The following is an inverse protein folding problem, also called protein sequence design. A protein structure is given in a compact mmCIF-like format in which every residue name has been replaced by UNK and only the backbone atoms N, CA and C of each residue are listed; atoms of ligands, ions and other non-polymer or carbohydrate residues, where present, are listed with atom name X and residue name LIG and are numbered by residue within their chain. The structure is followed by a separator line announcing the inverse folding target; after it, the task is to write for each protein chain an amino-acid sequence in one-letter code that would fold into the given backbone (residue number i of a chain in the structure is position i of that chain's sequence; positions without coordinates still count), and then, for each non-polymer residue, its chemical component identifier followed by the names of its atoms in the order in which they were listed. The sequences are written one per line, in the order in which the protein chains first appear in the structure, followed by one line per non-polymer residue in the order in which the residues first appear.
data_IF_155951488268
#
_entry.id   IF_155951488268
#
_cell.length_a   1.000
_cell.length_b   1.000
_cell.length_c   1.000
_cell.angle_alpha   90.00
_cell.angle_beta   90.00
_cell.angle_gamma   90.00
#
_symmetry.space_group_name_H-M   'P 1'
#
loop_
_entity.id
_entity.type
_entity.pdbx_description
1 polymer ?
#
# COMPACT_ATOMS: atom_id res chain seq x y z
N UNK A 1 -34.79 -21.48 -18.02
CA UNK A 1 -34.83 -20.23 -17.69
C UNK A 1 -33.80 -19.11 -18.23
N UNK A 2 -34.13 -19.21 -19.49
CA UNK A 2 -33.36 -17.84 -20.26
C UNK A 2 -34.71 -17.10 -20.49
N UNK A 3 -34.61 -15.98 -19.87
CA UNK A 3 -36.34 -14.89 -20.05
C UNK A 3 -35.17 -13.59 -20.49
N UNK A 4 -34.13 -13.00 -20.84
CA UNK A 4 -33.32 -11.94 -21.69
C UNK A 4 -32.49 -12.25 -22.55
N UNK A 5 -31.95 -13.50 -22.94
CA UNK A 5 -31.22 -13.76 -23.99
C UNK A 5 -31.63 -13.75 -25.36
N UNK A 6 -30.68 -13.17 -26.15
CA UNK A 6 -31.34 -12.75 -27.54
C UNK A 6 -30.96 -14.30 -27.92
N UNK A 7 -32.18 -14.84 -28.19
CA UNK A 7 -32.29 -16.32 -29.08
C UNK A 7 -31.53 -15.89 -30.88
N UNK A 8 -30.52 -16.90 -31.23
CA UNK A 8 -30.39 -17.12 -32.27
C UNK A 8 -31.46 -17.49 -33.47
N UNK A 9 -33.00 -16.67 -33.45
CA UNK A 9 -33.50 -17.29 -34.52
C UNK A 9 -35.12 -16.15 -34.61
N UNK A 10 -35.14 -15.10 -33.01
CA UNK A 10 -36.21 -14.76 -33.20
C UNK A 10 -35.59 -13.48 -32.78
N UNK A 11 -34.39 -12.61 -33.27
CA UNK A 11 -33.70 -11.20 -32.83
C UNK A 11 -34.52 -10.40 -32.92
N UNK A 12 -35.08 -10.12 -33.78
CA UNK A 12 -36.38 -9.05 -34.32
C UNK A 12 -37.59 -8.68 -32.72
N UNK A 13 -38.08 -9.82 -32.76
CA UNK A 13 -39.13 -9.80 -31.28
C UNK A 13 -38.56 -9.61 -30.29
N UNK A 14 -37.43 -10.26 -30.19
CA UNK A 14 -36.80 -9.95 -28.89
C UNK A 14 -36.29 -8.57 -28.29
N UNK A 15 -35.57 -7.95 -29.42
CA UNK A 15 -35.22 -6.36 -29.73
C UNK A 15 -36.76 -5.72 -29.51
N UNK A 16 -37.54 -6.26 -29.94
CA UNK A 16 -39.04 -5.24 -30.09
C UNK A 16 -39.21 -5.63 -28.13
N UNK A 17 -39.28 -6.66 -27.88
CA UNK A 17 -39.60 -7.03 -26.59
C UNK A 17 -38.65 -6.04 -25.19
N UNK A 18 -37.11 -6.08 -25.52
CA UNK A 18 -36.13 -5.28 -24.97
C UNK A 18 -37.06 -3.70 -25.02
N UNK A 19 -37.02 -2.97 -26.38
CA UNK A 19 -37.17 -1.88 -26.35
C UNK A 19 -38.40 -1.42 -25.77
N UNK A 20 -39.74 -2.01 -25.53
CA UNK A 20 -41.07 -2.00 -25.21
C UNK A 20 -40.81 -2.25 -23.12
N UNK A 21 -39.93 -2.67 -23.12
CA UNK A 21 -39.59 -2.73 -21.63
C UNK A 21 -38.84 -1.52 -21.45
N UNK A 22 -37.50 -1.12 -22.33
CA UNK A 22 -36.76 0.30 -22.10
C UNK A 22 -37.60 1.12 -21.57
N UNK A 23 -38.89 1.53 -22.44
CA UNK A 23 -40.00 2.84 -23.27
C UNK A 23 -41.19 2.65 -21.99
N UNK A 24 -41.09 1.57 -21.61
CA UNK A 24 -42.10 1.46 -20.38
C UNK A 24 -41.29 1.60 -18.76
N UNK A 25 -40.64 1.33 -18.85
CA UNK A 25 -39.48 1.37 -17.97
C UNK A 25 -39.20 3.13 -17.56
N UNK A 26 -39.11 3.82 -18.56
CA UNK A 26 -38.61 5.26 -18.99
C UNK A 26 -39.87 5.96 -18.35
N UNK A 27 -40.89 5.62 -18.47
CA UNK A 27 -42.10 6.33 -18.41
C UNK A 27 -42.54 6.27 -16.84
N UNK A 28 -42.14 5.11 -16.22
CA UNK A 28 -42.42 4.34 -14.70
C UNK A 28 -42.22 5.46 -13.63
N UNK A 29 -42.59 5.62 -12.49
CA UNK A 29 -42.40 6.22 -11.55
C UNK A 29 -41.17 5.99 -10.34
N UNK A 30 -40.74 4.73 -10.75
CA UNK A 30 -39.47 4.89 -10.47
C UNK A 30 -38.55 5.11 -11.23
N UNK A 31 -38.11 4.81 -12.66
CA UNK A 31 -37.70 5.98 -13.26
C UNK A 31 -37.02 7.28 -12.81
N UNK A 32 -38.46 8.02 -12.52
CA UNK A 32 -38.83 9.31 -12.29
C UNK A 32 -37.84 9.66 -10.58
N UNK A 33 -38.11 8.64 -9.88
CA UNK A 33 -37.38 8.58 -8.46
C UNK A 33 -35.50 8.16 -8.57
N UNK A 34 -35.68 7.26 -9.42
CA UNK A 34 -33.68 6.47 -9.43
C UNK A 34 -33.18 8.24 -10.37
N UNK A 35 -34.13 8.81 -11.84
CA UNK A 35 -33.39 10.23 -11.90
C UNK A 35 -33.27 11.46 -11.09
N UNK A 36 -34.41 11.59 -10.20
CA UNK A 36 -34.13 12.56 -8.90
C UNK A 36 -33.22 12.16 -7.95
N UNK A 37 -32.83 10.77 -7.77
CA UNK A 37 -32.07 10.48 -6.64
C UNK A 37 -30.82 10.46 -7.44
N UNK A 38 -30.32 10.24 -8.72
CA UNK A 38 -29.59 10.45 -9.55
C UNK A 38 -28.52 12.28 -9.87
N UNK A 39 -30.07 13.00 -10.02
CA UNK A 39 -29.74 14.68 -10.29
C UNK A 39 -29.79 15.19 -9.16
N UNK A 40 -30.18 14.61 -7.81
CA UNK A 40 -29.79 14.88 -6.43
C UNK A 40 -28.64 14.55 -5.72
N UNK A 41 -28.05 13.44 -6.48
CA UNK A 41 -26.61 13.20 -6.20
C UNK A 41 -25.49 13.92 -7.08
N UNK A 42 -25.93 14.67 -7.45
CA UNK A 42 -24.91 15.55 -8.45
C UNK A 42 -25.28 16.96 -8.04
N UNK A 43 -25.84 17.11 -6.94
CA UNK A 43 -25.55 18.61 -5.88
C UNK A 43 -25.85 18.48 -4.73
N UNK A 44 -25.66 17.16 -4.05
CA UNK A 44 -25.43 16.26 -2.99
C UNK A 44 -24.10 15.95 -3.01
N UNK A 45 -22.93 16.89 -2.84
CA UNK A 45 -21.78 15.95 -2.16
C UNK A 45 -22.05 14.92 -1.69
N UNK A 46 -21.95 14.02 -1.91
CA UNK A 46 -21.28 12.62 -0.72
C UNK A 46 -21.57 12.22 0.43
N UNK A 47 -22.63 12.68 0.03
CA UNK A 47 -22.70 12.76 2.17
C UNK A 47 -24.01 11.33 2.74
N UNK A 48 -23.59 10.17 1.65
CA UNK A 48 -24.65 9.20 2.67
C UNK A 48 -23.55 7.90 2.13
N UNK A 49 -23.31 6.97 3.77
CA UNK A 49 -22.61 5.87 3.86
C UNK A 49 -21.11 5.70 3.52
N UNK A 50 -20.30 6.92 3.53
CA UNK A 50 -18.82 6.94 3.91
C UNK A 50 -18.45 8.19 4.81
N UNK A 51 -18.57 7.88 5.98
CA UNK A 51 -18.11 8.51 6.60
C UNK A 51 -16.48 8.96 6.48
N UNK A 52 -15.96 10.27 5.84
CA UNK A 52 -15.12 10.76 5.35
C UNK A 52 -14.48 10.33 6.98
N UNK A 53 -13.61 9.26 7.03
CA UNK A 53 -12.43 9.51 8.10
C UNK A 53 -11.70 10.65 8.16
N UNK A 54 -11.85 11.21 9.16
CA UNK A 54 -10.77 12.78 9.51
C UNK A 54 -9.82 12.64 8.52
N UNK A 55 -9.59 13.72 7.60
CA UNK A 55 -8.62 13.22 6.72
C UNK A 55 -8.12 13.07 5.24
N UNK A 56 -9.18 12.76 4.35
CA UNK A 56 -9.71 12.10 3.31
C UNK A 56 -9.81 13.40 2.56
N UNK A 57 -8.78 13.97 2.04
CA UNK A 57 -8.81 15.37 0.67
C UNK A 57 -9.02 14.52 -0.97
N UNK A 58 -9.81 14.67 -1.34
CA UNK A 58 -10.05 14.01 -2.88
C UNK A 58 -8.93 14.22 -3.94
N UNK A 59 -7.97 14.92 -3.62
CA UNK A 59 -7.28 15.19 -4.53
C UNK A 59 -5.87 15.51 -4.06
N UNK A 60 -5.15 14.65 -2.44
CA UNK A 60 -4.25 14.95 -1.73
C UNK A 60 -3.77 13.58 -1.41
N UNK A 61 -2.43 13.66 -0.47
CA UNK A 61 -1.82 12.48 -0.07
C UNK A 61 -2.29 12.77 1.19
N UNK A 62 -2.88 12.13 2.01
CA UNK A 62 -3.99 11.78 2.71
C UNK A 62 -2.80 11.99 4.47
N UNK A 63 -1.59 11.99 4.16
CA UNK A 63 -0.94 11.85 5.14
C UNK A 63 0.07 13.02 4.87
N UNK A 64 1.39 13.86 5.85
CA UNK A 64 2.19 14.48 5.43
C UNK A 64 3.55 13.58 5.42
N UNK A 65 4.32 13.44 4.55
CA UNK A 65 5.37 12.86 3.67
C UNK A 65 6.32 11.74 5.52
N UNK A 66 5.93 12.71 6.40
CA UNK A 66 7.06 12.17 7.89
C UNK A 66 6.29 11.00 8.02
N UNK A 67 5.07 11.11 7.79
CA UNK A 67 3.79 10.28 8.67
C UNK A 67 3.88 9.09 8.05
N UNK A 68 4.25 8.98 6.77
CA UNK A 68 3.84 7.82 5.81
C UNK A 68 5.21 7.34 6.17
N UNK A 69 6.58 8.17 5.66
CA UNK A 69 7.85 7.50 6.26
C UNK A 69 7.92 7.03 7.51
N UNK A 70 7.24 7.22 8.54
CA UNK A 70 7.55 6.45 10.01
C UNK A 70 6.54 5.01 10.11
N UNK A 71 5.67 5.61 9.37
CA UNK A 71 4.61 3.81 9.36
C UNK A 71 5.29 2.84 8.57
N UNK A 72 6.10 3.38 7.01
CA UNK A 72 6.57 2.15 6.70
C UNK A 72 7.93 1.80 6.68
N UNK A 73 8.57 2.96 7.87
CA UNK A 73 8.90 2.45 8.67
C UNK A 73 9.01 1.26 9.88
N UNK A 74 8.38 1.64 10.63
CA UNK A 74 7.55 0.86 11.37
C UNK A 74 7.15 -0.53 11.01
N UNK A 75 6.04 -0.51 10.15
CA UNK A 75 6.32 -2.16 9.23
C UNK A 75 7.36 -2.90 9.11
N UNK A 76 8.22 -2.24 8.13
CA UNK A 76 9.43 -2.97 7.09
C UNK A 76 10.33 -3.31 8.65
N UNK A 77 10.49 -2.34 9.68
CA UNK A 77 11.06 -3.14 11.19
C UNK A 77 10.40 -3.97 11.99
N UNK A 78 8.65 -4.22 12.22
CA UNK A 78 8.26 -5.31 12.66
C UNK A 78 8.06 -6.66 11.28
N UNK A 79 8.65 -6.63 10.07
CA UNK A 79 8.43 -7.33 9.03
C UNK A 79 10.17 -8.25 9.39
N UNK A 80 11.00 -7.04 9.18
CA UNK A 80 12.53 -7.37 9.75
C UNK A 80 12.53 -7.87 10.95
N UNK A 81 11.83 -8.21 12.18
CA UNK A 81 11.73 -8.39 13.71
C UNK A 81 11.19 -9.80 13.33
N UNK A 82 10.10 -10.42 12.27
CA UNK A 82 9.35 -11.69 12.32
C UNK A 82 10.13 -12.39 11.34
N UNK A 83 10.62 -12.05 10.21
CA UNK A 83 11.23 -12.76 9.78
C UNK A 83 13.26 -12.29 9.96
N UNK A 84 13.82 -13.00 10.61
CA UNK A 84 14.81 -12.43 11.10
C UNK A 84 16.24 -13.33 10.61
N UNK A 85 15.83 -14.37 9.73
CA UNK A 85 16.87 -15.65 9.61
C UNK A 85 18.03 -14.84 8.86
N UNK A 86 17.96 -14.36 7.91
CA UNK A 86 19.14 -13.46 7.14
C UNK A 86 19.70 -12.48 7.78
N UNK A 87 18.67 -11.74 8.51
CA UNK A 87 20.00 -10.64 9.36
C UNK A 87 20.17 -10.82 10.53
N UNK A 88 19.56 -12.23 10.79
CA UNK A 88 20.29 -12.45 12.43
C UNK A 88 21.71 -12.99 12.14
N UNK A 89 21.88 -14.12 11.12
CA UNK A 89 22.99 -14.47 10.40
C UNK A 89 23.92 -13.49 10.15
N UNK A 90 23.84 -12.41 9.14
CA UNK A 90 24.59 -11.38 8.98
C UNK A 90 25.03 -10.89 10.54
N UNK A 91 24.53 -9.96 10.97
CA UNK A 91 24.21 -9.24 12.32
C UNK A 91 25.40 -10.25 13.61
N UNK A 92 24.93 -11.21 13.52
CA UNK A 92 26.01 -12.12 13.80
C UNK A 92 27.48 -12.34 13.59
N UNK A 93 27.41 -12.98 12.51
CA UNK A 93 28.63 -12.89 11.73
C UNK A 93 29.41 -11.77 11.73
N UNK A 94 28.73 -10.40 11.21
CA UNK A 94 29.54 -9.77 11.51
C UNK A 94 30.26 -8.66 13.24
N UNK A 95 28.93 -9.13 14.10
CA UNK A 95 29.01 -9.06 15.59
C UNK A 95 30.32 -9.80 16.10
N UNK A 96 30.83 -11.10 15.46
CA UNK A 96 31.71 -12.23 15.77
C UNK A 96 33.07 -11.38 15.12
N UNK A 97 33.25 -10.95 13.72
CA UNK A 97 33.97 -10.58 13.45
C UNK A 97 34.67 -9.17 13.72
N UNK A 98 33.81 -8.30 14.30
CA UNK A 98 34.03 -7.14 14.83
C UNK A 98 34.69 -7.40 15.97
N UNK A 99 34.11 -8.30 16.87
CA UNK A 99 34.64 -8.83 17.97
C UNK A 99 35.97 -9.57 18.41
N UNK A 100 35.99 -10.16 17.55
CA UNK A 100 37.76 -10.56 16.96
C UNK A 100 38.33 -9.65 16.93
N UNK A 101 38.27 -8.82 15.99
CA UNK A 101 38.83 -7.65 15.29
C UNK A 101 39.48 -6.54 16.56
N UNK A 102 38.47 -6.35 17.42
CA UNK A 102 38.32 -5.59 18.80
C UNK A 102 39.39 -6.52 19.62
N UNK A 103 38.74 -7.32 19.50
CA UNK A 103 40.05 -8.12 21.15
C UNK A 103 41.31 -8.15 20.21
N UNK A 104 41.67 -8.63 19.05
CA UNK A 104 43.10 -8.32 18.61
C UNK A 104 43.97 -6.76 18.88
N UNK A 105 43.03 -5.99 18.75
CA UNK A 105 43.27 -4.14 18.67
C UNK A 105 43.26 -3.83 20.12
N UNK A 106 42.46 -4.61 21.05
CA UNK A 106 42.35 -4.21 22.51
C UNK A 106 43.92 -3.76 23.03
N UNK A 107 43.28 -2.41 23.68
CA UNK A 107 44.55 -2.04 24.59
C UNK A 107 46.13 -1.66 23.89
N UNK A 108 46.03 -1.33 22.84
CA UNK A 108 47.26 -0.90 21.84
C UNK A 108 47.64 0.38 23.12
N UNK A 109 48.90 0.45 23.02
CA UNK A 109 49.57 1.14 23.81
C UNK A 109 50.43 2.09 22.75
N UNK A 110 50.32 3.94 23.14
CA UNK A 110 50.68 4.43 22.48
C UNK A 110 52.26 5.11 22.15
N UNK A 111 52.81 3.98 21.58
CA UNK A 111 53.83 3.55 20.98
C UNK A 111 53.89 3.46 19.44
N UNK A 112 55.44 3.49 18.85
CA UNK A 112 55.80 3.77 17.04
C UNK A 112 55.05 2.34 16.92
N UNK A 113 54.86 1.01 17.54
CA UNK A 113 54.04 -0.01 17.26
C UNK A 113 52.53 0.19 17.63
N UNK A 114 52.39 0.89 17.90
CA UNK A 114 50.98 1.35 18.16
C UNK A 114 50.14 1.89 17.44
N UNK A 115 50.99 3.30 16.56
CA UNK A 115 50.73 3.68 15.68
C UNK A 115 50.55 2.72 14.68
N UNK A 116 51.48 2.40 14.47
CA UNK A 116 51.32 0.74 13.23
C UNK A 116 50.07 0.15 13.21
N UNK A 117 49.93 -0.47 14.44
CA UNK A 117 48.80 -1.47 14.77
C UNK A 117 47.45 -0.95 14.36
N UNK A 118 46.98 0.61 14.90
CA UNK A 118 45.87 1.29 14.21
C UNK A 118 45.71 1.66 13.01
N UNK A 119 46.72 2.26 12.46
CA UNK A 119 47.16 2.03 10.83
C UNK A 119 46.47 0.79 10.60
N UNK A 120 46.48 -0.41 10.73
CA UNK A 120 46.59 -1.46 9.95
C UNK A 120 44.98 -1.77 10.49
N UNK A 121 44.37 -1.74 11.58
CA UNK A 121 43.24 -2.03 12.04
C UNK A 121 42.24 -1.05 11.00
N UNK A 122 42.38 0.25 10.84
CA UNK A 122 41.82 1.33 9.88
C UNK A 122 41.99 0.84 8.38
N UNK A 123 42.83 0.56 8.17
CA UNK A 123 42.92 -0.59 6.48
C UNK A 123 42.33 -2.25 6.42
N UNK A 124 42.13 -2.52 7.56
CA UNK A 124 41.22 -3.65 7.40
C UNK A 124 39.92 -3.33 7.52
N UNK A 125 39.35 -1.74 8.17
CA UNK A 125 37.67 -1.54 8.10
C UNK A 125 37.56 -0.71 6.74
N UNK A 126 38.22 -0.23 6.22
CA UNK A 126 38.15 0.56 4.97
C UNK A 126 38.15 -0.20 3.54
#
# INVERSE_FOLDING_TARGET
VQMLAIAPNKEADCRDTIKKICDTFAVSPIARDVLEVANTGKNVDEQYYLQPMNGVSKTGYRATWWTQFYYVLWRSWLTVLKDPMLVKVRLLQTAMVAALIGSIYFGQRMDQDGVMNINGALFLFL
#
